data_IF_401761945664
#
_entry.id   IF_401761945664
#
_cell.length_a   1.000
_cell.length_b   1.000
_cell.length_c   1.000
_cell.angle_alpha   90.00
_cell.angle_beta   90.00
_cell.angle_gamma   90.00
#
_symmetry.space_group_name_H-M   'P 1'
#
loop_
_entity.id
_entity.type
_entity.pdbx_description
1 polymer ?
#
# COMPACT_ATOMS: atom_id res chain seq x y z
N UNK A 1 16.78 -63.15 -52.93
CA UNK A 1 16.56 -63.57 -51.07
C UNK A 1 16.83 -62.09 -50.93
N UNK A 2 15.94 -61.18 -51.24
CA UNK A 2 15.16 -60.83 -49.86
C UNK A 2 15.50 -61.23 -48.27
N UNK A 3 15.44 -59.83 -47.87
CA UNK A 3 14.24 -58.79 -47.68
C UNK A 3 14.85 -57.48 -46.95
N UNK A 4 14.48 -56.09 -47.41
CA UNK A 4 14.21 -55.11 -46.86
C UNK A 4 12.70 -54.64 -47.13
N UNK A 5 12.59 -54.40 -45.77
CA UNK A 5 10.71 -54.13 -45.67
C UNK A 5 10.35 -52.55 -45.13
N UNK A 6 10.39 -51.68 -45.76
CA UNK A 6 9.72 -50.01 -45.72
C UNK A 6 9.58 -49.85 -44.94
N UNK A 7 9.23 -48.80 -43.64
CA UNK A 7 8.73 -47.60 -43.28
C UNK A 7 8.06 -46.85 -43.79
N UNK A 8 6.47 -46.35 -44.03
CA UNK A 8 6.05 -45.54 -44.58
C UNK A 8 5.33 -44.21 -44.26
N UNK A 9 5.44 -43.61 -44.72
CA UNK A 9 5.09 -41.85 -43.92
C UNK A 9 3.71 -41.19 -43.77
N UNK A 10 3.37 -40.16 -43.39
CA UNK A 10 2.03 -39.51 -42.85
C UNK A 10 0.53 -40.03 -43.73
N UNK A 11 -0.46 -40.42 -43.74
CA UNK A 11 -1.25 -39.18 -43.76
C UNK A 11 -2.53 -39.69 -42.47
N UNK A 12 -3.03 -38.65 -42.56
CA UNK A 12 -5.01 -38.20 -41.35
C UNK A 12 -5.85 -39.98 -41.58
N UNK A 13 -6.14 -39.65 -40.01
CA UNK A 13 -7.17 -40.26 -39.78
C UNK A 13 -8.06 -39.36 -39.19
N UNK A 14 -8.77 -38.62 -39.57
CA UNK A 14 -10.02 -37.67 -38.64
C UNK A 14 -10.21 -38.55 -37.72
N UNK A 15 -10.26 -37.60 -36.90
CA UNK A 15 -11.23 -38.33 -35.35
C UNK A 15 -12.49 -37.15 -34.84
N UNK A 16 -13.30 -37.59 -35.16
CA UNK A 16 -14.79 -37.06 -35.08
C UNK A 16 -14.94 -36.15 -33.83
N UNK A 17 -15.60 -35.67 -34.19
CA UNK A 17 -16.30 -34.42 -32.62
C UNK A 17 -17.06 -34.63 -31.61
N UNK A 18 -17.07 -36.03 -31.51
CA UNK A 18 -18.20 -36.67 -31.07
C UNK A 18 -18.49 -37.12 -29.31
N UNK A 19 -16.98 -37.12 -28.81
CA UNK A 19 -16.54 -38.05 -28.03
C UNK A 19 -15.63 -37.53 -26.96
N UNK A 20 -15.47 -35.58 -26.43
CA UNK A 20 -15.11 -34.87 -25.89
C UNK A 20 -15.90 -34.55 -24.91
N UNK A 21 -17.44 -34.57 -25.08
CA UNK A 21 -18.38 -33.65 -24.51
C UNK A 21 -19.13 -34.56 -23.30
N UNK A 22 -18.79 -36.34 -23.40
CA UNK A 22 -19.37 -36.75 -22.51
C UNK A 22 -18.67 -36.89 -21.29
N UNK A 23 -17.90 -36.10 -20.88
CA UNK A 23 -16.76 -36.10 -19.09
C UNK A 23 -17.18 -35.15 -18.25
N UNK A 24 -17.68 -33.93 -18.83
CA UNK A 24 -17.71 -32.73 -18.35
C UNK A 24 -19.58 -32.46 -18.15
N UNK A 25 -20.54 -33.54 -18.81
CA UNK A 25 -21.74 -32.96 -18.41
C UNK A 25 -22.47 -34.13 -17.17
N UNK A 26 -21.20 -34.58 -16.65
CA UNK A 26 -22.10 -35.39 -15.63
C UNK A 26 -21.39 -35.14 -14.28
N UNK A 27 -21.27 -33.54 -14.00
CA UNK A 27 -21.42 -32.79 -12.86
C UNK A 27 -21.91 -31.17 -12.83
N UNK A 28 -22.78 -31.24 -14.28
CA UNK A 28 -23.29 -29.65 -14.25
C UNK A 28 -25.29 -30.19 -14.60
N UNK A 29 -25.47 -31.65 -14.25
CA UNK A 29 -26.99 -31.88 -14.48
C UNK A 29 -27.55 -32.26 -13.02
N UNK A 30 -27.18 -31.95 -11.85
CA UNK A 30 -28.04 -32.26 -10.45
C UNK A 30 -28.09 -31.05 -9.58
N UNK A 31 -27.92 -29.77 -10.21
CA UNK A 31 -28.44 -28.45 -9.86
C UNK A 31 -29.29 -27.76 -10.81
N UNK A 32 -29.93 -27.86 -11.84
CA UNK A 32 -30.26 -27.41 -12.80
C UNK A 32 -32.16 -27.78 -13.07
N UNK A 33 -33.06 -28.56 -12.30
CA UNK A 33 -34.01 -29.04 -12.60
C UNK A 33 -35.12 -29.10 -11.12
N UNK A 34 -34.77 -28.37 -10.63
CA UNK A 34 -35.62 -27.67 -9.37
C UNK A 34 -36.03 -26.12 -9.62
N UNK A 35 -36.03 -25.38 -10.90
CA UNK A 35 -36.16 -24.07 -11.26
C UNK A 35 -37.14 -23.66 -12.02
N UNK A 36 -37.84 -24.23 -12.65
CA UNK A 36 -39.05 -24.31 -13.67
C UNK A 36 -40.55 -24.15 -12.86
N UNK A 37 -40.97 -24.21 -12.07
CA UNK A 37 -42.26 -24.26 -11.62
C UNK A 37 -42.73 -23.32 -10.37
N UNK A 38 -42.02 -22.12 -10.37
CA UNK A 38 -42.31 -21.20 -9.80
C UNK A 38 -42.48 -19.68 -9.82
N UNK A 39 -42.77 -19.51 -11.06
CA UNK A 39 -42.66 -18.30 -12.20
C UNK A 39 -44.20 -18.20 -12.64
N UNK A 40 -45.37 -18.84 -12.02
CA UNK A 40 -46.59 -18.50 -12.96
C UNK A 40 -48.12 -18.45 -11.83
N UNK A 41 -47.07 -18.19 -10.05
CA UNK A 41 -49.00 -18.34 -9.39
C UNK A 41 -48.57 -17.13 -8.54
N UNK A 42 -48.16 -16.31 -8.30
CA UNK A 42 -48.27 -15.01 -7.84
C UNK A 42 -48.09 -14.02 -8.55
N UNK A 43 -49.22 -13.64 -9.66
CA UNK A 43 -49.88 -12.41 -10.18
C UNK A 43 -51.06 -12.25 -10.11
N UNK A 44 -52.26 -13.02 -9.07
CA UNK A 44 -53.46 -12.94 -9.08
C UNK A 44 -53.94 -13.14 -7.62
N UNK A 45 -53.18 -12.61 -6.56
CA UNK A 45 -54.04 -12.34 -5.53
C UNK A 45 -53.20 -11.28 -4.58
N UNK A 46 -53.09 -10.23 -5.27
CA UNK A 46 -53.86 -8.80 -3.95
C UNK A 46 -54.11 -7.68 -4.81
N UNK A 47 -54.86 -7.63 -6.14
CA UNK A 47 -55.58 -6.94 -6.47
C UNK A 47 -56.77 -6.50 -6.32
N UNK A 48 -57.19 -6.28 -4.99
CA UNK A 48 -58.43 -6.09 -4.61
C UNK A 48 -58.75 -5.68 -3.24
N UNK A 49 -57.05 -4.84 -2.38
CA UNK A 49 -57.10 -4.69 -1.06
C UNK A 49 -56.48 -3.50 -0.95
N UNK A 50 -56.59 -2.31 -2.26
CA UNK A 50 -56.00 -1.01 -2.09
C UNK A 50 -57.07 0.38 -1.99
N UNK A 51 -58.19 -0.50 -1.80
CA UNK A 51 -59.67 0.68 -1.88
C UNK A 51 -60.11 0.78 -0.40
N UNK A 52 -59.62 0.07 0.51
CA UNK A 52 -60.44 0.43 1.80
C UNK A 52 -59.99 1.18 2.93
N UNK A 53 -58.42 0.98 2.62
CA UNK A 53 -57.56 1.59 3.80
C UNK A 53 -57.24 2.78 3.66
N UNK A 54 -57.98 3.63 2.41
CA UNK A 54 -57.68 5.47 2.28
C UNK A 54 -57.94 5.76 2.92
N UNK A 55 -59.18 5.31 3.66
CA UNK A 55 -60.73 6.21 4.24
C UNK A 55 -60.28 6.21 5.80
N UNK A 56 -59.52 5.92 6.83
CA UNK A 56 -58.85 5.77 7.31
C UNK A 56 -58.45 6.42 8.39
N UNK A 57 -57.38 7.41 7.94
CA UNK A 57 -55.87 8.09 7.85
C UNK A 57 -55.14 8.03 8.73
N UNK A 58 -54.18 6.59 8.58
CA UNK A 58 -52.91 6.28 9.58
C UNK A 58 -51.65 6.01 8.49
N UNK A 59 -50.91 6.43 9.28
CA UNK A 59 -49.36 6.78 8.71
C UNK A 59 -48.68 5.42 7.76
N UNK A 60 -48.15 5.42 6.49
CA UNK A 60 -47.53 4.89 5.81
C UNK A 60 -46.17 3.71 6.67
N UNK A 61 -45.80 4.32 7.78
CA UNK A 61 -44.51 4.22 8.56
C UNK A 61 -45.25 2.57 9.53
N UNK A 62 -45.84 2.56 10.11
CA UNK A 62 -47.12 1.34 10.45
C UNK A 62 -47.52 0.18 9.74
N UNK A 63 -47.50 0.27 8.40
CA UNK A 63 -48.15 -0.97 7.26
C UNK A 63 -46.70 -1.09 7.19
N UNK A 64 -45.63 -0.35 6.87
CA UNK A 64 -44.70 -1.25 6.86
C UNK A 64 -43.80 -2.19 7.60
N UNK A 65 -44.13 -1.82 9.09
CA UNK A 65 -43.49 -2.44 10.49
C UNK A 65 -44.30 -3.71 10.30
N UNK A 66 -45.85 -4.31 10.19
CA UNK A 66 -46.65 -5.17 10.04
C UNK A 66 -46.48 -6.11 8.71
N UNK A 67 -45.88 -5.96 7.75
CA UNK A 67 -45.73 -6.78 6.44
C UNK A 67 -44.31 -7.32 6.76
N UNK A 68 -43.18 -6.94 7.35
CA UNK A 68 -41.72 -7.36 7.65
C UNK A 68 -42.15 -8.75 8.35
N UNK A 69 -42.71 -8.62 9.83
CA UNK A 69 -43.11 -9.83 10.27
C UNK A 69 -43.73 -10.76 9.95
N UNK A 70 -44.74 -10.97 8.86
CA UNK A 70 -45.51 -12.15 8.35
C UNK A 70 -44.75 -12.34 7.31
N UNK A 71 -43.72 -12.15 6.24
CA UNK A 71 -43.06 -12.34 5.59
C UNK A 71 -42.01 -13.41 5.51
N UNK A 72 -41.34 -12.91 7.22
CA UNK A 72 -40.11 -13.59 8.20
C UNK A 72 -40.60 -14.69 8.63
N UNK A 73 -41.76 -14.87 9.10
CA UNK A 73 -42.42 -16.14 9.65
C UNK A 73 -42.87 -17.12 8.39
N UNK A 74 -43.22 -16.55 7.04
CA UNK A 74 -43.17 -17.82 5.98
C UNK A 74 -41.76 -18.26 5.60
N UNK A 75 -40.91 -17.54 5.51
CA UNK A 75 -39.89 -17.72 5.13
C UNK A 75 -39.31 -18.73 6.02
N UNK A 76 -39.46 -18.81 7.59
CA UNK A 76 -38.55 -19.35 8.96
C UNK A 76 -39.82 -21.01 8.66
N UNK A 77 -40.67 -21.24 8.71
CA UNK A 77 -41.60 -22.10 8.29
C UNK A 77 -41.11 -22.85 7.11
N UNK A 78 -40.70 -22.26 5.80
CA UNK A 78 -40.80 -23.07 4.85
C UNK A 78 -38.87 -23.46 5.07
N UNK A 79 -38.40 -23.12 5.72
CA UNK A 79 -36.87 -23.63 5.84
C UNK A 79 -36.39 -24.31 7.38
N UNK A 80 -37.23 -24.90 8.11
CA UNK A 80 -37.46 -25.22 9.23
C UNK A 80 -36.62 -25.17 10.61
N UNK A 81 -36.40 -24.00 10.66
CA UNK A 81 -35.57 -23.69 11.51
C UNK A 81 -35.63 -23.51 13.32
N UNK A 82 -35.76 -24.21 13.97
CA UNK A 82 -35.43 -24.46 15.57
C UNK A 82 -35.93 -22.58 15.83
N UNK A 83 -37.21 -22.59 16.86
CA UNK A 83 -37.33 -21.56 17.07
C UNK A 83 -36.67 -21.18 18.50
N UNK A 84 -35.48 -21.34 18.79
CA UNK A 84 -34.92 -20.96 20.52
C UNK A 84 -33.32 -20.63 20.05
N UNK A 85 -33.38 -19.56 19.76
CA UNK A 85 -32.33 -18.76 19.85
C UNK A 85 -32.36 -17.41 19.86
N UNK A 86 -32.73 -16.87 20.98
CA UNK A 86 -32.57 -15.36 21.66
C UNK A 86 -31.34 -14.86 21.59
N UNK A 87 -30.95 -14.24 20.35
CA UNK A 87 -29.28 -14.11 19.92
C UNK A 87 -28.74 -13.28 18.57
N UNK A 88 -30.14 -13.34 17.59
CA UNK A 88 -29.50 -12.42 16.32
C UNK A 88 -29.69 -11.13 16.03
N UNK A 89 -28.94 -9.88 16.68
CA UNK A 89 -28.36 -8.78 16.46
C UNK A 89 -28.33 -8.55 15.21
N UNK A 90 -29.57 -8.11 13.92
CA UNK A 90 -29.06 -7.65 12.83
C UNK A 90 -28.38 -6.34 12.97
N UNK A 91 -27.31 -6.53 12.55
CA UNK A 91 -26.18 -5.40 12.33
C UNK A 91 -26.72 -4.59 10.98
N UNK A 92 -27.24 -3.30 10.85
CA UNK A 92 -27.41 -2.30 9.85
C UNK A 92 -26.20 -2.59 8.93
N UNK A 93 -26.30 -3.06 7.31
CA UNK A 93 -25.45 -3.04 6.55
C UNK A 93 -24.15 -1.93 6.73
N UNK A 94 -23.23 -2.11 6.98
CA UNK A 94 -22.06 -1.18 6.95
C UNK A 94 -21.53 -1.58 5.52
N UNK A 95 -21.39 -0.27 4.83
CA UNK A 95 -20.47 -0.13 3.60
C UNK A 95 -19.21 -0.82 3.70
N UNK A 96 -19.10 -1.67 2.52
CA UNK A 96 -17.62 -2.21 2.66
C UNK A 96 -16.57 -1.31 3.12
N UNK A 97 -15.94 -1.11 3.87
CA UNK A 97 -14.81 -0.35 4.00
C UNK A 97 -13.62 -1.38 2.89
N UNK A 98 -13.07 -0.01 2.41
CA UNK A 98 -11.53 -0.51 1.56
C UNK A 98 -11.01 -2.03 2.18
N UNK A 99 -11.11 -3.02 1.50
CA UNK A 99 -10.29 -4.01 1.77
C UNK A 99 -9.06 -3.82 1.80
N UNK A 100 -7.92 -3.38 2.40
CA UNK A 100 -6.66 -3.45 3.06
C UNK A 100 -6.38 -5.14 2.73
N UNK A 101 -5.55 -5.14 1.76
CA UNK A 101 -5.11 -6.58 1.66
C UNK A 101 -3.84 -6.18 2.99
N UNK A 102 -4.12 -7.01 3.72
CA UNK A 102 -3.25 -7.50 4.77
C UNK A 102 -2.23 -8.83 4.43
N UNK A 103 -1.16 -8.50 3.67
CA UNK A 103 -0.37 -9.40 3.58
C UNK A 103 0.16 -10.02 5.01
N UNK A 104 -0.91 -11.19 4.99
CA UNK A 104 -0.29 -12.12 5.61
C UNK A 104 1.00 -12.58 5.26
N UNK A 105 2.18 -12.18 5.81
CA UNK A 105 3.80 -12.58 4.88
C UNK A 105 3.98 -13.75 6.48
N UNK A 106 3.34 -14.66 6.19
CA UNK A 106 3.70 -15.77 6.50
C UNK A 106 4.56 -15.91 5.82
N UNK A 107 6.43 -16.27 6.84
CA UNK A 107 7.29 -16.55 5.65
C UNK A 107 7.14 -18.16 5.60
N UNK A 108 7.12 -18.11 3.84
CA UNK A 108 7.81 -19.41 3.55
C UNK A 108 7.02 -19.34 1.74
N UNK A 109 8.44 -19.27 1.14
CA UNK A 109 8.08 -19.63 -0.43
C UNK A 109 8.27 -17.96 -1.03
N UNK A 110 9.16 -18.05 -2.03
CA UNK A 110 9.79 -16.78 -3.16
C UNK A 110 8.77 -16.68 -3.85
N UNK A 111 7.67 -15.67 -3.76
CA UNK A 111 6.21 -15.79 -4.80
C UNK A 111 6.46 -16.18 -6.26
N UNK A 112 6.00 -17.11 -6.75
CA UNK A 112 5.69 -17.30 -7.74
C UNK A 112 5.63 -16.64 -8.48
N UNK A 113 6.17 -16.60 -10.15
CA UNK A 113 6.23 -15.40 -11.08
C UNK A 113 4.31 -15.34 -11.56
N UNK A 114 3.80 -16.06 -11.53
CA UNK A 114 2.56 -15.79 -11.99
C UNK A 114 1.41 -15.15 -10.94
N UNK A 115 1.86 -15.88 -9.34
CA UNK A 115 1.43 -14.64 -8.42
C UNK A 115 1.74 -12.99 -8.11
N UNK A 116 2.63 -12.84 -8.51
CA UNK A 116 3.47 -11.58 -8.93
C UNK A 116 2.76 -10.65 -10.35
N UNK A 117 2.36 -11.59 -11.01
CA UNK A 117 1.72 -10.78 -11.93
C UNK A 117 0.24 -10.66 -11.76
N UNK A 118 -0.24 -11.74 -10.76
CA UNK A 118 -1.56 -11.20 -10.81
C UNK A 118 -1.89 -9.84 -10.09
N UNK A 119 -1.08 -10.05 -9.18
CA UNK A 119 -0.79 -8.42 -7.98
C UNK A 119 -0.99 -7.56 -8.30
N UNK A 120 0.45 -7.46 -9.34
CA UNK A 120 0.63 -6.44 -10.77
C UNK A 120 -0.91 -5.84 -11.72
N UNK A 121 -1.71 -7.47 -11.92
CA UNK A 121 -2.51 -6.98 -12.80
C UNK A 121 -3.46 -6.13 -11.83
N UNK A 122 -4.06 -6.78 -10.45
CA UNK A 122 -5.29 -6.02 -9.71
C UNK A 122 -4.79 -4.61 -9.23
N UNK A 123 -3.41 -4.38 -8.85
CA UNK A 123 -3.32 -2.96 -9.20
C UNK A 123 -3.58 -1.87 -10.54
N UNK A 124 -2.95 -2.38 -11.53
CA UNK A 124 -3.87 -1.49 -12.83
C UNK A 124 -5.21 -1.66 -12.85
N UNK A 125 -5.92 -2.74 -12.67
CA UNK A 125 -7.43 -2.91 -12.58
C UNK A 125 -7.55 -1.53 -11.49
N UNK A 126 -7.52 -1.89 -10.28
CA UNK A 126 -7.57 -0.44 -9.34
C UNK A 126 -7.58 0.84 -9.83
N UNK A 127 -6.23 1.16 -10.26
CA UNK A 127 -5.43 2.43 -10.76
C UNK A 127 -6.23 2.58 -11.44
N UNK A 128 -7.08 1.87 -12.60
CA UNK A 128 -8.02 2.17 -13.48
C UNK A 128 -9.54 2.87 -13.01
N UNK A 129 -10.09 2.39 -11.63
CA UNK A 129 -11.40 2.51 -11.34
C UNK A 129 -11.20 4.19 -10.59
N UNK A 130 -11.91 4.89 -11.46
CA UNK A 130 -11.98 6.53 -11.25
C UNK A 130 -12.67 6.40 -9.83
N UNK A 131 -13.56 5.36 -9.34
CA UNK A 131 -14.06 5.86 -7.99
C UNK A 131 -13.36 5.56 -6.47
N UNK A 132 -12.21 4.81 -6.87
CA UNK A 132 -11.15 5.12 -6.27
C UNK A 132 -10.51 6.24 -5.51
N UNK A 133 -10.70 6.54 -4.57
CA UNK A 133 -10.06 7.74 -4.08
C UNK A 133 -8.72 7.38 -3.02
N UNK A 134 -8.36 7.88 -3.23
CA UNK A 134 -6.54 7.58 -2.62
C UNK A 134 -6.16 8.81 -1.27
N UNK A 135 -6.97 8.76 -0.09
CA UNK A 135 -6.87 10.52 0.61
C UNK A 135 -5.37 10.45 0.79
N UNK A 136 -4.02 9.70 1.02
CA UNK A 136 -2.93 9.82 1.54
C UNK A 136 -1.84 8.34 0.49
N UNK A 137 -1.42 8.77 0.39
CA UNK A 137 -0.40 7.65 -0.18
C UNK A 137 0.28 6.51 0.70
N UNK A 138 -0.04 5.37 0.47
CA UNK A 138 -0.18 3.93 1.06
C UNK A 138 0.85 3.64 1.42
N UNK A 139 2.11 4.01 0.98
CA UNK A 139 3.43 3.99 1.90
C UNK A 139 3.30 3.99 2.99
N UNK A 140 2.88 5.02 3.27
CA UNK A 140 3.00 6.36 4.49
C UNK A 140 2.99 5.15 5.87
N UNK A 141 1.89 4.65 5.88
CA UNK A 141 1.88 3.61 7.46
C UNK A 141 3.38 2.87 7.45
N UNK A 142 3.35 2.48 6.22
CA UNK A 142 4.65 1.07 6.39
C UNK A 142 5.80 1.94 6.43
N UNK A 143 5.97 2.96 5.72
CA UNK A 143 7.50 4.03 6.44
C UNK A 143 7.37 4.41 7.49
N UNK A 144 6.30 5.57 8.69
CA UNK A 144 5.89 5.45 10.05
C UNK A 144 6.75 3.74 11.12
N UNK A 145 6.07 3.01 10.60
CA UNK A 145 6.86 1.84 11.27
C UNK A 145 8.14 1.39 11.02
N UNK A 146 8.88 2.27 10.27
CA UNK A 146 10.68 1.67 10.13
C UNK A 146 10.85 3.11 10.54
N UNK A 147 10.50 4.13 10.99
CA UNK A 147 10.83 5.26 11.49
C UNK A 147 11.10 5.68 12.92
N UNK A 148 12.43 5.82 13.16
CA UNK A 148 12.92 6.06 14.83
C UNK A 148 12.95 7.52 15.19
N UNK A 149 11.98 7.51 16.52
CA UNK A 149 11.25 9.13 16.99
C UNK A 149 12.31 10.16 16.66
N UNK A 150 13.67 9.89 16.33
CA UNK A 150 14.60 11.00 16.12
C UNK A 150 15.25 10.81 14.49
N UNK A 151 14.64 9.95 13.96
CA UNK A 151 14.69 10.23 12.37
C UNK A 151 13.58 11.14 11.99
N UNK A 152 11.90 11.32 12.90
CA UNK A 152 10.94 11.69 12.73
C UNK A 152 11.30 13.15 12.89
N UNK A 153 12.21 13.48 13.81
CA UNK A 153 12.91 14.76 14.06
C UNK A 153 13.69 15.65 13.37
N UNK A 154 14.63 14.96 12.79
CA UNK A 154 15.07 15.16 11.32
C UNK A 154 14.52 15.63 10.23
N UNK A 155 13.59 14.85 10.17
CA UNK A 155 12.38 14.77 8.81
C UNK A 155 11.71 16.21 9.01
N UNK A 156 11.32 16.62 10.52
CA UNK A 156 10.57 18.13 10.87
C UNK A 156 11.64 18.99 10.85
N UNK A 157 13.33 19.24 11.49
CA UNK A 157 14.16 19.75 10.67
C UNK A 157 14.18 20.06 9.85
N UNK A 158 14.33 19.40 8.61
CA UNK A 158 14.57 19.52 7.23
C UNK A 158 13.50 20.11 6.56
N UNK A 159 12.38 20.00 6.70
CA UNK A 159 10.98 20.41 6.42
C UNK A 159 11.10 22.20 6.61
N UNK A 160 11.10 22.14 8.13
CA UNK A 160 11.19 23.71 8.50
C UNK A 160 12.47 24.43 8.09
N UNK A 161 13.61 24.38 7.33
CA UNK A 161 14.69 24.98 7.25
C UNK A 161 15.64 24.68 6.33
N UNK A 162 15.19 23.72 5.47
CA UNK A 162 15.30 23.14 4.35
C UNK A 162 16.40 22.30 4.22
N UNK A 163 17.93 22.20 3.05
CA UNK A 163 18.64 21.79 2.75
C UNK A 163 19.81 22.57 3.82
N UNK A 164 20.50 21.17 4.39
CA UNK A 164 21.56 21.03 5.18
C UNK A 164 22.85 20.80 4.85
N UNK A 165 23.88 21.57 5.30
CA UNK A 165 25.38 20.99 5.11
C UNK A 165 25.92 19.80 5.62
N UNK A 166 26.72 19.09 4.39
CA UNK A 166 27.55 17.58 4.31
C UNK A 166 28.42 18.06 4.41
N UNK A 167 29.63 17.42 4.73
CA UNK A 167 30.98 17.49 4.13
C UNK A 167 31.54 15.88 4.56
N UNK A 168 32.72 15.97 3.61
CA UNK A 168 32.95 14.78 3.07
C UNK A 168 34.42 15.02 3.39
N UNK A 169 35.27 14.11 4.01
CA UNK A 169 36.97 14.17 3.81
C UNK A 169 37.54 13.46 2.88
N UNK A 170 38.40 13.44 2.38
CA UNK A 170 39.31 12.79 1.33
C UNK A 170 40.65 13.01 1.63
N UNK A 171 41.24 12.13 0.76
CA UNK A 171 42.89 12.50 1.05
C UNK A 171 42.88 13.41 -0.44
N UNK A 172 43.74 14.03 -0.42
CA UNK A 172 44.23 15.00 -1.60
C UNK A 172 45.56 14.38 -1.96
N UNK A 173 45.66 13.95 -3.57
CA UNK A 173 46.70 13.76 -4.09
C UNK A 173 46.73 14.31 -5.62
N UNK A 174 48.33 14.79 -6.29
CA UNK A 174 48.32 15.37 -7.26
C UNK A 174 47.05 14.63 -8.48
N UNK A 175 45.76 15.69 -9.09
CA UNK A 175 45.45 15.48 -9.79
C UNK A 175 44.23 14.17 -9.41
N UNK A 176 43.66 13.85 -7.96
CA UNK A 176 42.85 13.25 -7.14
C UNK A 176 43.26 11.65 -7.59
N UNK A 177 44.13 11.44 -8.48
CA UNK A 177 44.72 10.21 -8.44
C UNK A 177 44.60 9.30 -7.54
N UNK A 178 44.24 8.12 -6.88
CA UNK A 178 44.45 7.43 -5.41
C UNK A 178 44.09 8.15 -4.15
N UNK A 179 43.41 9.52 -4.91
CA UNK A 179 42.04 9.78 -3.86
C UNK A 179 41.41 8.89 -3.05
N UNK A 180 41.50 8.53 -1.66
CA UNK A 180 40.51 7.94 -1.16
C UNK A 180 39.45 8.75 -0.10
N UNK A 181 38.62 8.28 0.32
CA UNK A 181 37.31 8.46 1.16
C UNK A 181 37.77 8.12 2.36
N UNK A 182 38.08 9.61 3.51
CA UNK A 182 38.45 8.99 4.87
C UNK A 182 37.08 8.93 5.99
N UNK A 183 36.20 10.12 5.48
CA UNK A 183 34.67 10.47 6.46
C UNK A 183 33.92 10.59 5.15
N UNK A 184 32.77 10.69 5.49
CA UNK A 184 31.60 10.89 4.25
C UNK A 184 30.39 11.18 5.27
N UNK A 185 29.51 11.45 4.75
CA UNK A 185 28.21 11.80 5.44
C UNK A 185 28.16 13.01 6.65
N UNK A 186 29.27 13.77 6.98
CA UNK A 186 29.59 14.29 8.20
C UNK A 186 28.49 15.71 8.29
N UNK A 187 27.65 15.36 9.18
CA UNK A 187 26.90 16.86 9.24
C UNK A 187 25.67 16.94 10.67
N UNK A 188 25.35 17.94 10.78
CA UNK A 188 24.91 18.35 12.44
C UNK A 188 23.65 18.04 12.49
N UNK A 189 22.84 17.67 11.61
CA UNK A 189 22.04 17.27 11.53
C UNK A 189 20.85 16.53 12.74
N UNK A 190 21.74 15.36 13.07
CA UNK A 190 20.85 15.33 14.18
C UNK A 190 21.27 16.54 15.78
N UNK A 191 21.74 16.99 15.69
CA UNK A 191 22.42 17.49 16.73
C UNK A 191 21.45 18.85 16.60
N UNK A 192 21.03 19.54 15.52
CA UNK A 192 20.32 20.73 15.11
C UNK A 192 18.41 20.39 15.18
N UNK A 193 18.38 18.83 14.92
CA UNK A 193 17.08 18.63 15.18
C UNK A 193 16.77 18.23 16.51
N UNK A 194 17.56 18.10 17.57
CA UNK A 194 17.04 17.61 18.80
C UNK A 194 16.88 16.09 18.67
N UNK A 195 18.25 15.12 18.59
CA UNK A 195 17.66 14.18 18.26
C UNK A 195 18.17 14.23 19.86
N UNK A 196 17.87 12.86 20.30
CA UNK A 196 18.19 12.18 21.66
C UNK A 196 19.56 11.09 21.65
N UNK A 197 19.53 11.12 20.45
CA UNK A 197 21.38 10.41 20.02
C UNK A 197 21.94 10.61 19.34
N UNK A 198 22.59 11.44 19.11
CA UNK A 198 22.94 12.59 17.86
C UNK A 198 24.84 11.73 17.01
N UNK A 199 25.22 10.64 18.51
CA UNK A 199 26.21 9.90 17.52
C UNK A 199 25.52 9.14 16.35
N UNK A 200 24.20 9.11 16.67
CA UNK A 200 23.40 7.78 15.70
C UNK A 200 22.83 8.69 13.87
N UNK A 201 23.65 9.57 14.15
CA UNK A 201 23.84 10.60 13.22
C UNK A 201 23.13 10.37 11.96
N UNK A 202 24.57 9.30 10.78
CA UNK A 202 24.82 8.47 10.28
C UNK A 202 23.29 7.23 9.86
N UNK A 203 23.11 7.16 10.87
CA UNK A 203 22.17 5.89 10.58
C UNK A 203 21.34 5.97 10.67
N UNK A 204 20.29 7.26 11.13
CA UNK A 204 19.09 7.79 10.87
C UNK A 204 19.14 8.19 9.23
N UNK A 205 20.36 9.02 9.14
CA UNK A 205 20.29 9.61 7.51
C UNK A 205 19.99 8.60 6.73
N UNK A 206 21.13 7.20 7.22
CA UNK A 206 21.30 6.51 5.73
C UNK A 206 19.72 5.68 5.92
N UNK A 207 19.16 5.45 6.92
CA UNK A 207 17.79 5.03 6.91
C UNK A 207 16.68 5.95 6.29
N UNK A 208 16.79 7.27 6.46
CA UNK A 208 15.59 8.10 5.77
C UNK A 208 16.31 8.43 4.26
N UNK A 209 17.68 8.07 3.56
CA UNK A 209 17.65 8.06 1.95
C UNK A 209 17.40 5.96 2.13
N UNK A 210 17.20 5.36 2.81
CA UNK A 210 16.46 4.29 2.06
C UNK A 210 15.38 4.51 1.86
N UNK A 211 14.43 5.23 3.13
CA UNK A 211 13.44 5.14 2.98
C UNK A 211 12.74 6.13 1.52
N UNK A 212 13.69 6.84 1.22
CA UNK A 212 13.31 7.64 -0.45
C UNK A 212 13.02 8.77 0.32
N UNK A 213 12.87 9.20 1.81
CA UNK A 213 12.46 10.71 2.32
C UNK A 213 13.36 12.00 2.71
N UNK A 214 15.15 11.39 2.21
CA UNK A 214 16.30 12.49 2.01
C UNK A 214 16.70 11.82 1.31
N UNK A 215 17.56 12.70 0.64
CA UNK A 215 18.49 12.60 -0.44
C UNK A 215 19.52 13.41 -0.13
N UNK A 216 21.32 12.75 -0.45
CA UNK A 216 22.33 13.48 -0.73
C UNK A 216 22.50 14.15 -1.97
N UNK A 217 23.02 15.67 -1.85
CA UNK A 217 23.56 16.17 -2.94
C UNK A 217 24.85 16.70 -2.97
N UNK A 218 25.41 16.77 -4.47
CA UNK A 218 26.55 16.82 -4.79
C UNK A 218 26.49 18.76 -4.50
N UNK A 219 25.32 19.54 -5.09
CA UNK A 219 24.84 20.89 -4.66
C UNK A 219 24.83 21.53 -3.30
N UNK A 220 25.91 22.38 -3.14
CA UNK A 220 26.65 22.79 -1.84
C UNK A 220 25.33 24.22 -1.22
N UNK A 221 24.52 24.15 -0.03
CA UNK A 221 24.44 25.43 0.49
C UNK A 221 25.36 26.30 0.41
N UNK A 222 24.47 27.45 1.31
CA UNK A 222 25.62 28.78 1.15
C UNK A 222 26.70 28.36 2.26
N UNK A 223 28.04 29.09 2.01
CA UNK A 223 29.09 28.91 2.22
C UNK A 223 29.47 28.79 3.38
N UNK A 224 28.66 30.33 4.13
CA UNK A 224 28.49 30.54 5.41
C UNK A 224 27.58 28.91 6.63
N UNK A 225 27.05 28.63 5.92
CA UNK A 225 26.25 27.07 6.75
C UNK A 225 27.04 26.12 6.75
N UNK A 226 28.45 25.79 6.28
CA UNK A 226 29.58 25.47 6.79
C UNK A 226 30.64 25.49 8.01
N UNK A 227 30.76 26.93 8.10
CA UNK A 227 31.65 27.02 9.13
C UNK A 227 31.66 26.70 10.30
N UNK A 228 30.49 25.82 11.07
CA UNK A 228 30.49 25.37 12.15
C UNK A 228 30.71 23.95 12.02
N UNK A 229 30.04 23.50 10.85
CA UNK A 229 30.08 22.20 10.57
C UNK A 229 31.67 22.16 10.41
N UNK A 230 32.61 22.67 9.49
CA UNK A 230 34.00 22.53 9.23
C UNK A 230 35.10 22.24 10.77
N UNK A 231 34.70 22.76 11.15
CA UNK A 231 35.08 22.90 12.91
C UNK A 231 34.70 21.77 13.90
N UNK A 232 33.57 20.76 13.44
CA UNK A 232 33.37 20.08 14.33
C UNK A 232 34.21 18.94 14.72
N UNK A 233 34.15 18.44 15.87
CA UNK A 233 35.16 17.35 16.38
C UNK A 233 35.49 16.28 15.45
N UNK A 234 34.33 15.86 14.45
CA UNK A 234 33.93 14.40 13.96
C UNK A 234 35.15 15.21 12.80
N UNK A 235 34.94 16.18 11.91
CA UNK A 235 35.72 16.50 10.60
C UNK A 235 36.77 16.90 11.53
N UNK A 236 37.48 17.49 12.22
CA UNK A 236 38.57 17.88 12.72
C UNK A 236 39.29 16.65 12.76
N UNK A 237 38.99 15.48 13.30
CA UNK A 237 39.66 14.25 13.80
C UNK A 237 39.56 13.36 12.51
N UNK A 238 38.30 13.69 11.12
CA UNK A 238 38.48 12.72 9.62
C UNK A 238 39.25 13.87 9.07
N UNK A 239 40.02 14.61 9.01
CA UNK A 239 40.93 15.38 8.63
C UNK A 239 42.44 15.35 9.18
N UNK A 240 42.51 15.62 10.43
CA UNK A 240 43.85 14.77 11.10
C UNK A 240 43.94 13.71 10.74
N UNK A 241 42.69 11.92 10.54
CA UNK A 241 43.15 11.12 9.84
C UNK A 241 43.54 11.08 8.28
N UNK A 242 43.09 11.78 7.74
CA UNK A 242 43.25 12.18 6.18
C UNK A 242 44.64 12.40 5.88
N UNK A 243 45.43 13.19 6.91
CA UNK A 243 46.81 13.40 7.27
C UNK A 243 47.40 15.29 6.40
N UNK A 244 48.36 15.84 6.40
CA UNK A 244 48.28 17.12 5.79
C UNK A 244 48.09 17.29 4.43
N UNK A 245 47.67 16.44 3.79
CA UNK A 245 46.96 16.72 1.47
C UNK A 245 45.58 16.42 2.42
N UNK A 246 44.59 16.99 2.70
CA UNK A 246 43.15 16.68 2.94
C UNK A 246 42.50 17.21 2.04
N UNK A 247 41.65 16.87 1.62
CA UNK A 247 40.38 18.13 0.78
C UNK A 247 39.19 17.76 1.52
N UNK A 248 38.20 18.67 1.71
CA UNK A 248 37.08 18.50 1.76
C UNK A 248 35.76 19.07 1.00
N UNK A 249 35.36 17.91 1.06
CA UNK A 249 33.91 18.19 -0.12
C UNK A 249 32.59 18.71 0.37
N UNK A 250 32.12 19.75 0.19
CA UNK A 250 30.75 20.11 0.47
C UNK A 250 29.75 19.70 -0.24
N UNK A 251 28.86 19.42 0.27
CA UNK A 251 27.41 18.73 -0.58
C UNK A 251 26.23 19.03 0.89
N UNK A 252 25.01 18.91 0.92
CA UNK A 252 23.81 19.19 1.03
C UNK A 252 22.96 17.80 1.45
N UNK A 253 22.68 17.73 1.95
CA UNK A 253 20.88 16.74 2.43
C UNK A 253 19.87 17.39 2.83
N UNK A 254 19.05 17.42 2.08
CA UNK A 254 17.36 17.32 2.09
C UNK A 254 16.08 16.86 1.22
N UNK A 255 15.31 16.84 1.85
CA UNK A 255 14.05 16.14 1.93
C UNK A 255 13.70 15.89 0.21
N UNK A 256 13.76 14.78 -0.14
CA UNK A 256 13.01 14.54 -1.79
C UNK A 256 11.43 15.04 -2.02
N UNK A 257 11.00 15.22 -3.22
CA UNK A 257 9.44 15.48 -3.14
C UNK A 257 8.73 14.84 -2.52
N UNK A 258 9.05 13.18 -2.58
CA UNK A 258 7.91 12.34 -1.79
C UNK A 258 7.82 12.44 -0.29
N UNK A 259 9.15 12.84 0.26
CA UNK A 259 9.83 13.24 1.44
C UNK A 259 8.95 14.58 1.96
N UNK A 260 8.92 15.53 0.99
CA UNK A 260 8.12 16.23 1.49
C UNK A 260 6.76 16.79 1.49
N UNK A 261 6.04 15.76 0.61
CA UNK A 261 4.79 15.07 0.41
C UNK A 261 4.43 14.71 1.79
N UNK A 262 5.11 13.48 2.37
CA UNK A 262 5.59 12.74 3.53
C UNK A 262 5.09 13.97 5.00
N UNK A 263 6.06 14.71 4.64
CA UNK A 263 6.07 15.66 6.00
C UNK A 263 4.73 16.41 6.32
N UNK A 264 4.14 16.72 4.95
CA UNK A 264 2.86 17.62 4.76
C UNK A 264 1.97 16.54 5.26
N UNK A 265 1.48 15.33 5.10
CA UNK A 265 0.27 14.48 5.40
C UNK A 265 0.53 14.19 6.57
N UNK A 266 1.62 13.91 7.70
CA UNK A 266 1.90 12.64 8.51
C UNK A 266 2.87 13.51 9.85
N UNK A 267 3.54 14.61 9.28
CA UNK A 267 4.10 15.14 10.59
C UNK A 267 3.60 16.53 10.52
N UNK A 268 2.95 16.41 11.98
CA UNK A 268 3.11 17.66 12.43
C UNK A 268 3.41 18.88 12.59
N UNK A 269 2.98 19.79 11.30
CA UNK A 269 4.40 21.32 11.48
C UNK A 269 3.37 21.82 12.71
N UNK A 270 4.38 22.86 13.65
CA UNK A 270 3.50 23.97 14.50
C UNK A 270 3.31 24.58 13.77
N UNK A 271 1.92 25.05 14.04
CA UNK A 271 1.64 25.98 13.35
C UNK A 271 2.03 27.62 13.89
N UNK A 272 2.95 27.45 15.07
CA UNK A 272 3.57 29.05 15.21
C UNK A 272 5.01 28.97 15.28
N UNK A 273 5.11 28.56 14.13
CA UNK A 273 6.69 28.50 13.22
C UNK A 273 6.07 29.43 11.99
N UNK A 274 5.62 30.49 12.50
CA UNK A 274 4.81 31.17 10.82
C UNK A 274 5.64 30.96 9.76
N UNK A 275 4.38 30.99 8.59
CA UNK A 275 4.90 31.56 7.47
C UNK A 275 5.71 32.85 7.30
N UNK A 276 6.45 33.24 7.27
CA UNK A 276 7.83 34.82 7.52
C UNK A 276 8.10 34.37 6.40
N UNK A 277 7.64 34.01 5.11
CA UNK A 277 8.88 34.26 3.88
C UNK A 277 8.00 34.89 2.93
#
# INVERSE_FOLDING_TARGET
MTNNTPVPAHNNQQLRPDRVVQGVAMLAAKTWWRGVKWSADIATTTGTKIIDDVRAGRSASDIALSATEHVLGAVRDALQLPTDSTGLTITKPQRPAPSRVTIDITESGTPDCDELRRRGAELLRRSADVSDVEDTHPAYARILNQLAPDEARILRFLAAHGAQPVVDVRTSRPFDVGSEMIAEGLSMVAERSGCRYTDRNNAYTNNLVRLGLVRSSPEAVAAERYQVLEVQPDVVAACRRAGRAHKTVRRSIHLTPFGEDFCRAVIPSDPSVGDDL
#
